data_IF_449981410734
#
_entry.id   IF_449981410734
#
_cell.length_a   1.000
_cell.length_b   1.000
_cell.length_c   1.000
_cell.angle_alpha   90.00
_cell.angle_beta   90.00
_cell.angle_gamma   90.00
#
_symmetry.space_group_name_H-M   'P 1'
#
loop_
_entity.id
_entity.type
_entity.pdbx_description
1 polymer ?
#
# COMPACT_ATOMS: atom_id res chain seq x y z
N UNK A 1 -16.91 26.67 -29.12
CA UNK A 1 -15.75 26.20 -28.53
C UNK A 1 -15.92 25.09 -28.02
N UNK A 2 -15.06 24.18 -28.90
CA UNK A 2 -14.84 22.63 -28.28
C UNK A 2 -14.39 22.13 -27.76
N UNK A 3 -14.39 21.62 -26.83
CA UNK A 3 -13.45 21.39 -25.69
C UNK A 3 -12.87 19.65 -26.38
N UNK A 4 -12.41 19.41 -27.26
CA UNK A 4 -11.84 18.75 -28.13
C UNK A 4 -10.23 18.01 -27.22
N UNK A 5 -10.91 17.24 -26.42
CA UNK A 5 -9.99 16.74 -25.24
C UNK A 5 -9.43 15.11 -26.18
N UNK A 6 -8.31 15.49 -26.99
CA UNK A 6 -8.26 13.99 -27.50
C UNK A 6 -7.80 12.67 -27.01
N UNK A 7 -8.81 12.54 -26.11
CA UNK A 7 -8.84 11.00 -25.86
C UNK A 7 -8.50 9.52 -26.58
N UNK A 8 -6.77 9.86 -26.30
CA UNK A 8 -6.11 8.38 -27.38
C UNK A 8 -7.12 7.13 -26.47
N UNK A 9 -7.71 6.81 -27.91
CA UNK A 9 -8.38 5.92 -28.13
C UNK A 9 -8.14 4.14 -27.29
N UNK A 10 -8.81 4.14 -26.09
CA UNK A 10 -8.31 3.09 -25.32
C UNK A 10 -8.49 1.36 -26.27
N UNK A 11 -7.16 1.10 -26.78
CA UNK A 11 -7.40 -0.09 -27.40
C UNK A 11 -7.65 -1.54 -26.28
N UNK A 12 -7.98 -2.74 -27.22
CA UNK A 12 -8.55 -4.06 -26.44
C UNK A 12 -7.01 -4.32 -25.66
N UNK A 13 -6.11 -4.56 -25.70
CA UNK A 13 -4.48 -4.29 -25.12
C UNK A 13 -4.65 -3.69 -23.73
N UNK A 14 -5.23 -2.19 -23.42
CA UNK A 14 -5.99 -1.48 -22.37
C UNK A 14 -6.58 -2.31 -21.46
N UNK A 15 -7.82 -2.49 -22.47
CA UNK A 15 -8.97 -3.52 -21.62
C UNK A 15 -8.55 -4.72 -20.52
N UNK A 16 -7.41 -5.60 -22.03
CA UNK A 16 -6.37 -6.51 -20.98
C UNK A 16 -5.81 -6.53 -20.10
N UNK A 17 -5.43 -5.27 -20.24
CA UNK A 17 -4.13 -4.94 -18.84
C UNK A 17 -4.89 -4.52 -17.58
N UNK A 18 -5.64 -3.96 -17.77
CA UNK A 18 -7.09 -3.33 -16.79
C UNK A 18 -7.39 -4.81 -16.34
N UNK A 19 -8.23 -5.81 -17.22
CA UNK A 19 -8.67 -7.04 -16.53
C UNK A 19 -8.02 -7.77 -15.88
N UNK A 20 -6.01 -7.72 -15.91
CA UNK A 20 -5.50 -8.44 -15.35
C UNK A 20 -4.97 -7.82 -13.64
N UNK A 21 -5.82 -6.14 -13.45
CA UNK A 21 -5.92 -5.31 -12.23
C UNK A 21 -7.11 -6.01 -11.53
N UNK A 22 -8.24 -6.34 -12.28
CA UNK A 22 -9.70 -6.30 -11.69
C UNK A 22 -9.85 -7.72 -11.06
N UNK A 23 -8.72 -8.86 -11.87
CA UNK A 23 -8.59 -10.24 -11.52
C UNK A 23 -7.91 -10.80 -10.85
N UNK A 24 -6.95 -9.80 -9.95
CA UNK A 24 -5.58 -9.94 -8.84
C UNK A 24 -6.28 -8.69 -8.23
N UNK A 25 -5.70 -9.05 -6.42
CA UNK A 25 -5.60 -8.04 -5.64
C UNK A 25 -4.78 -7.32 -5.38
N UNK A 26 -3.88 -7.78 -6.18
CA UNK A 26 -2.56 -7.03 -6.36
C UNK A 26 -0.97 -7.91 -6.53
N UNK A 27 -0.18 -7.22 -7.61
CA UNK A 27 0.85 -7.20 -8.93
C UNK A 27 2.09 -6.91 -8.57
N UNK A 28 3.26 -7.49 -7.98
CA UNK A 28 4.26 -6.68 -7.79
C UNK A 28 5.02 -6.33 -9.34
N UNK A 29 5.74 -4.95 -9.24
CA UNK A 29 6.57 -5.03 -10.06
C UNK A 29 6.74 -5.75 -11.45
N UNK A 30 7.86 -6.65 -10.67
CA UNK A 30 8.46 -8.24 -11.74
C UNK A 30 7.38 -8.68 -12.71
N UNK A 31 6.62 -8.62 -11.50
CA UNK A 31 5.25 -10.08 -12.81
C UNK A 31 4.18 -8.86 -13.13
N UNK A 32 4.51 -7.81 -12.78
CA UNK A 32 3.64 -6.33 -13.83
C UNK A 32 4.25 -6.62 -14.95
N UNK A 33 5.17 -6.45 -15.06
CA UNK A 33 6.24 -6.20 -16.27
C UNK A 33 6.10 -7.10 -17.05
N UNK A 34 5.96 -8.37 -16.95
CA UNK A 34 6.03 -10.14 -17.04
C UNK A 34 4.60 -10.37 -18.27
N UNK A 35 3.84 -9.42 -16.86
CA UNK A 35 2.30 -9.59 -17.96
C UNK A 35 2.17 -8.24 -19.14
N UNK A 36 3.04 -7.52 -18.81
CA UNK A 36 2.56 -6.36 -20.27
C UNK A 36 3.12 -6.53 -20.85
N UNK A 37 4.63 -7.33 -20.94
CA UNK A 37 5.77 -8.08 -22.29
C UNK A 37 4.82 -9.26 -22.97
N UNK A 38 4.34 -9.93 -21.95
CA UNK A 38 3.01 -11.13 -22.64
C UNK A 38 1.63 -10.40 -23.98
N UNK A 39 1.09 -9.09 -22.88
CA UNK A 39 -0.26 -8.21 -23.80
C UNK A 39 0.54 -7.48 -25.08
N UNK A 40 1.43 -7.15 -25.09
CA UNK A 40 2.77 -6.40 -26.08
C UNK A 40 2.69 -7.31 -27.09
N UNK A 41 3.18 -8.54 -26.91
CA UNK A 41 3.43 -9.80 -27.62
C UNK A 41 1.92 -9.95 -28.33
N UNK A 42 1.24 -10.31 -27.56
CA UNK A 42 -0.23 -11.09 -28.24
C UNK A 42 -0.95 -9.88 -29.00
N UNK A 43 -1.05 -8.58 -28.92
CA UNK A 43 -1.52 -7.48 -29.42
C UNK A 43 -0.11 -7.09 -30.75
N UNK A 44 0.80 -7.46 -30.78
CA UNK A 44 2.02 -6.89 -31.88
C UNK A 44 2.36 -5.66 -31.77
N UNK A 45 2.33 -5.13 -30.79
CA UNK A 45 1.77 -3.45 -30.34
C UNK A 45 3.09 -3.15 -29.95
N UNK A 46 3.29 -1.71 -30.26
CA UNK A 46 4.92 -0.94 -29.84
C UNK A 46 4.93 -1.48 -28.24
N UNK A 47 6.47 -1.30 -27.93
CA UNK A 47 6.86 -2.26 -26.78
C UNK A 47 6.52 -1.19 -25.54
N UNK A 48 5.11 -0.99 -24.75
CA UNK A 48 5.22 -0.13 -23.98
C UNK A 48 5.08 -0.48 -22.77
N UNK A 49 5.82 0.10 -21.78
CA UNK A 49 5.85 -0.10 -20.34
C UNK A 49 4.61 -0.11 -19.15
N UNK A 50 4.69 -1.16 -18.38
CA UNK A 50 3.93 -0.80 -17.70
C UNK A 50 3.30 0.16 -16.82
N UNK A 51 4.28 1.44 -16.86
CA UNK A 51 3.73 2.76 -16.30
C UNK A 51 2.99 3.60 -17.48
N UNK A 52 3.19 3.48 -18.66
CA UNK A 52 2.67 3.80 -19.95
C UNK A 52 0.96 3.49 -20.34
N UNK A 53 0.82 2.09 -20.21
CA UNK A 53 0.04 1.95 -19.38
C UNK A 53 -1.09 2.26 -18.89
N UNK A 54 -0.37 2.44 -17.00
CA UNK A 54 -1.53 2.79 -16.54
C UNK A 54 -1.58 4.33 -16.29
N UNK A 55 -0.80 5.10 -17.31
CA UNK A 55 -1.19 6.72 -17.06
C UNK A 55 -1.62 7.44 -18.10
N UNK A 56 -2.10 5.98 -19.38
CA UNK A 56 -2.71 6.19 -20.43
C UNK A 56 -4.27 5.71 -19.84
N UNK A 57 -4.68 4.22 -19.10
CA UNK A 57 -5.50 4.24 -18.39
C UNK A 57 -6.50 5.18 -17.13
N UNK A 58 -5.39 5.86 -15.82
CA UNK A 58 -5.88 6.27 -15.08
C UNK A 58 -6.82 7.30 -15.18
N UNK A 59 -6.55 8.47 -16.41
CA UNK A 59 -7.46 9.40 -16.80
C UNK A 59 -8.60 9.02 -17.19
N UNK A 60 -9.40 7.54 -17.65
CA UNK A 60 -10.62 7.12 -17.91
C UNK A 60 -10.75 6.44 -16.38
N UNK A 61 -10.18 5.93 -15.66
CA UNK A 61 -10.66 5.28 -14.38
C UNK A 61 -11.03 6.38 -13.19
N UNK A 62 -10.63 7.51 -13.10
CA UNK A 62 -10.52 8.42 -12.18
C UNK A 62 -12.35 8.72 -12.44
N UNK A 63 -13.02 8.93 -13.61
CA UNK A 63 -14.81 9.06 -13.70
C UNK A 63 -15.28 8.34 -12.90
N UNK A 64 -15.20 7.08 -12.99
CA UNK A 64 -15.49 5.95 -11.89
C UNK A 64 -15.14 5.71 -10.87
N UNK A 65 -14.00 6.86 -10.45
CA UNK A 65 -13.72 6.92 -8.64
C UNK A 65 -12.79 5.77 -8.51
N UNK A 66 -11.80 4.96 -9.56
CA UNK A 66 -11.06 3.75 -9.47
C UNK A 66 -9.56 4.70 -9.85
N UNK A 67 -8.52 4.39 -9.26
CA UNK A 67 -7.33 3.98 -9.82
C UNK A 67 -6.34 2.87 -9.67
N UNK A 68 -5.39 2.97 -10.68
CA UNK A 68 -4.47 2.07 -10.40
C UNK A 68 -3.05 3.05 -9.77
N UNK A 69 -2.81 2.49 -8.22
CA UNK A 69 -1.98 3.02 -7.83
C UNK A 69 -0.76 2.12 -7.07
N UNK A 70 0.23 2.46 -6.73
CA UNK A 70 1.30 2.06 -6.38
C UNK A 70 1.75 2.26 -4.84
N UNK A 71 1.88 1.33 -4.04
CA UNK A 71 2.96 1.65 -3.00
C UNK A 71 4.82 0.52 -2.70
N UNK A 72 5.02 1.14 -2.04
CA UNK A 72 6.90 0.42 -2.17
C UNK A 72 6.86 -0.04 -0.59
N UNK A 73 7.19 -1.45 -0.84
CA UNK A 73 7.35 -2.08 0.66
C UNK A 73 8.47 -3.01 0.25
N UNK A 74 9.09 -3.38 1.61
CA UNK A 74 10.33 -4.06 1.54
C UNK A 74 11.60 -3.78 0.32
N UNK A 75 11.44 -2.82 -0.59
CA UNK A 75 11.99 -2.70 -2.14
C UNK A 75 11.36 -2.86 -3.01
N UNK A 76 10.80 -3.24 -3.27
CA UNK A 76 9.77 -3.89 -4.03
C UNK A 76 8.65 -3.25 -3.86
N UNK A 77 8.34 -2.44 -5.55
CA UNK A 77 6.81 -1.89 -6.15
C UNK A 77 5.43 -2.85 -6.09
N UNK A 78 4.89 -2.94 -5.07
CA UNK A 78 3.01 -3.38 -5.85
C UNK A 78 2.37 -2.09 -6.41
N UNK A 79 1.63 -2.92 -7.23
CA UNK A 79 0.52 -1.95 -7.84
C UNK A 79 -0.91 -2.87 -7.65
N UNK A 80 -2.11 -1.74 -7.22
CA UNK A 80 -3.95 -2.49 -6.84
C UNK A 80 -4.24 -1.33 -7.61
N UNK A 81 -5.83 -1.76 -7.57
CA UNK A 81 -6.90 -0.88 -8.21
C UNK A 81 -7.98 -0.61 -7.07
N UNK A 82 -7.79 0.42 -6.78
CA UNK A 82 -7.90 1.98 -5.65
C UNK A 82 -9.66 2.06 -6.26
N UNK A 83 -9.96 2.07 -4.72
CA UNK A 83 -11.69 2.55 -5.11
C UNK A 83 -11.16 3.73 -4.30
N UNK A 84 -11.82 5.09 -5.03
CA UNK A 84 -11.21 6.42 -4.24
C UNK A 84 -12.54 6.89 -3.30
N UNK A 85 -13.61 6.20 -3.88
CA UNK A 85 -14.86 6.50 -2.67
C UNK A 85 -14.31 6.12 -0.99
N UNK A 86 -14.61 6.53 0.05
CA UNK A 86 -14.16 6.89 1.65
C UNK A 86 -15.22 5.42 2.10
N UNK A 87 -15.77 4.98 1.54
CA UNK A 87 -16.65 3.46 1.51
C UNK A 87 -16.19 2.46 1.89
N UNK A 88 -14.67 1.95 1.72
CA UNK A 88 -13.78 1.20 1.68
C UNK A 88 -14.44 -0.10 2.59
N UNK A 89 -15.04 0.32 3.70
CA UNK A 89 -15.58 -1.02 4.80
C UNK A 89 -16.75 -1.55 4.02
N UNK A 90 -17.79 -0.82 3.00
CA UNK A 90 -18.44 -1.81 2.41
C UNK A 90 -17.91 -2.82 1.17
N UNK A 91 -17.18 -2.56 1.03
CA UNK A 91 -16.10 -3.69 0.14
C UNK A 91 -15.58 -5.01 0.96
N UNK A 92 -14.85 -4.67 2.33
CA UNK A 92 -15.11 -5.93 3.15
C UNK A 92 -16.23 -6.40 3.34
N UNK A 93 -17.50 -6.01 3.65
CA UNK A 93 -18.70 -6.74 4.55
C UNK A 93 -19.39 -7.87 3.07
N UNK A 94 -18.83 -7.29 1.36
CA UNK A 94 -19.05 -8.27 0.85
C UNK A 94 -18.56 -10.11 0.97
N UNK A 95 -17.28 -9.74 1.54
CA UNK A 95 -16.09 -10.78 1.62
C UNK A 95 -16.22 -11.94 3.15
N UNK A 96 -16.59 -10.41 4.18
CA UNK A 96 -16.26 -10.94 5.51
C UNK A 96 -17.47 -10.50 6.57
N UNK A 97 -17.57 -11.80 7.23
CA UNK A 97 -18.92 -11.27 8.01
C UNK A 97 -19.13 -10.17 9.22
N UNK A 98 -20.25 -9.53 8.80
CA UNK A 98 -20.55 -8.48 10.33
C UNK A 98 -19.35 -8.05 11.20
N UNK A 99 -19.13 -9.59 12.12
CA UNK A 99 -18.32 -9.22 13.10
C UNK A 99 -16.30 -9.22 13.16
N UNK A 100 -16.16 -10.04 11.51
CA UNK A 100 -14.57 -10.03 11.25
C UNK A 100 -14.75 -8.51 10.33
N UNK A 101 -15.37 -7.87 9.95
CA UNK A 101 -15.42 -6.60 9.71
C UNK A 101 -15.07 -5.60 10.58
N UNK A 102 -15.83 -5.75 11.66
CA UNK A 102 -15.86 -5.02 12.93
C UNK A 102 -14.47 -5.31 13.86
N UNK A 103 -13.90 -6.36 13.47
CA UNK A 103 -12.44 -6.42 14.17
C UNK A 103 -11.68 -6.09 13.27
N UNK A 104 -11.77 -6.13 12.06
CA UNK A 104 -10.62 -5.75 10.93
C UNK A 104 -10.78 -3.96 11.04
N UNK A 105 -11.71 -3.44 11.13
CA UNK A 105 -11.60 -2.21 11.21
C UNK A 105 -10.66 -1.87 12.97
N UNK A 106 -11.33 -2.72 13.69
CA UNK A 106 -10.19 -2.12 15.44
C UNK A 106 -9.11 -2.34 15.09
N UNK A 107 -8.28 -3.30 14.40
CA UNK A 107 -7.34 -3.40 13.68
C UNK A 107 -6.31 -2.60 13.20
N UNK A 108 -7.37 -1.99 12.18
CA UNK A 108 -6.68 -0.87 11.43
C UNK A 108 -6.73 0.63 12.40
N UNK A 109 -7.70 1.02 13.14
CA UNK A 109 -7.46 1.61 13.80
C UNK A 109 -6.25 1.31 14.76
N UNK A 110 -6.29 1.03 15.52
CA UNK A 110 -5.36 0.52 16.24
C UNK A 110 -4.05 0.39 15.54
N UNK A 111 -3.59 0.00 14.82
CA UNK A 111 -2.23 0.09 13.88
C UNK A 111 -1.79 1.45 13.61
N UNK A 112 -2.96 2.21 12.86
CA UNK A 112 -2.69 3.55 13.03
C UNK A 112 -2.20 4.53 13.93
N UNK A 113 -2.78 4.15 15.57
CA UNK A 113 -2.35 4.68 16.49
C UNK A 113 -1.39 4.78 17.13
N UNK A 114 -0.25 3.23 16.38
CA UNK A 114 0.65 2.76 16.92
C UNK A 114 1.60 3.21 16.14
N UNK A 115 1.29 3.89 14.73
CA UNK A 115 2.36 3.96 13.73
C UNK A 115 2.43 3.11 12.78
N UNK A 116 1.44 2.08 12.74
CA UNK A 116 1.32 0.79 11.95
C UNK A 116 1.73 -0.58 12.04
N UNK A 117 2.22 -0.84 13.59
CA UNK A 117 2.24 -2.07 14.13
C UNK A 117 1.71 -2.15 15.82
N UNK A 118 1.27 -3.47 15.89
CA UNK A 118 0.46 -3.98 17.19
C UNK A 118 1.20 -5.36 17.33
N UNK A 119 0.79 -5.21 18.35
CA UNK A 119 1.38 -7.20 19.39
C UNK A 119 0.56 -8.49 18.43
N UNK A 120 0.53 -8.77 18.33
CA UNK A 120 0.02 -10.00 17.77
C UNK A 120 -1.27 -10.45 19.47
N UNK A 121 -0.51 -9.79 20.27
CA UNK A 121 -1.75 -10.42 21.80
C UNK A 121 -2.60 -9.33 21.53
N UNK A 122 -2.36 -8.16 21.31
CA UNK A 122 -2.89 -6.86 21.22
C UNK A 122 -3.99 -7.41 20.33
N UNK A 123 -3.75 -7.49 18.57
CA UNK A 123 -4.14 -8.21 17.84
C UNK A 123 -5.49 -9.67 18.28
N UNK A 124 -5.72 -10.36 18.71
CA UNK A 124 -6.15 -11.52 19.35
C UNK A 124 -7.54 -10.98 20.36
N UNK A 125 -6.75 -9.76 21.09
CA UNK A 125 -7.41 -9.28 22.55
C UNK A 125 -8.58 -8.43 21.83
N UNK A 126 -8.40 -7.45 20.18
CA UNK A 126 -9.04 -6.83 19.78
C UNK A 126 -10.44 -7.67 19.22
N UNK A 127 -10.21 -9.00 18.70
CA UNK A 127 -11.03 -9.88 17.32
C UNK A 127 -12.06 -10.38 19.06
N UNK A 128 -11.61 -10.84 20.11
CA UNK A 128 -12.15 -10.92 21.28
C UNK A 128 -13.20 -9.46 21.71
N UNK A 129 -12.72 -9.01 21.53
CA UNK A 129 -13.68 -7.55 21.81
C UNK A 129 -15.00 -7.31 20.26
N UNK A 130 -14.32 -7.49 19.38
CA UNK A 130 -15.23 -7.50 17.88
C UNK A 130 -16.37 -8.41 18.03
N UNK A 131 -16.45 -9.55 19.85
CA UNK A 131 -17.22 -10.82 19.58
C UNK A 131 -16.79 -11.41 18.23
N UNK A 132 -16.02 -11.56 17.35
CA UNK A 132 -15.52 -12.11 16.20
C UNK A 132 -15.42 -14.01 16.50
N UNK A 133 -15.62 -14.97 17.87
CA UNK A 133 -15.72 -15.89 18.29
C UNK A 133 -14.13 -16.14 19.14
N UNK A 134 -14.24 -17.33 19.58
CA UNK A 134 -13.55 -17.90 20.11
C UNK A 134 -11.94 -17.66 20.25
N UNK A 135 -10.55 -17.50 20.55
CA UNK A 135 -9.34 -17.80 20.58
C UNK A 135 -9.15 -18.19 19.34
N UNK A 136 -9.48 -19.32 18.47
CA UNK A 136 -8.74 -20.21 17.27
C UNK A 136 -9.50 -19.93 16.46
N UNK A 137 -11.22 -19.30 16.50
CA UNK A 137 -11.34 -18.55 15.59
C UNK A 137 -10.77 -17.17 15.11
N UNK A 138 -10.55 -16.52 16.07
CA UNK A 138 -10.14 -15.19 15.80
C UNK A 138 -8.82 -15.20 14.96
N UNK A 139 -8.29 -16.26 15.43
CA UNK A 139 -6.43 -16.93 14.81
C UNK A 139 -7.27 -16.99 13.18
N UNK A 140 -7.72 -17.97 13.26
CA UNK A 140 -8.28 -17.92 11.36
C UNK A 140 -8.58 -16.82 11.36
N UNK A 141 -9.61 -16.29 11.19
CA UNK A 141 -9.69 -15.29 10.31
C UNK A 141 -8.49 -13.78 10.36
N UNK A 142 -7.74 -13.71 11.30
CA UNK A 142 -6.03 -13.04 11.49
C UNK A 142 -5.25 -13.26 10.48
N UNK A 143 -5.26 -15.18 10.18
CA UNK A 143 -4.82 -15.51 8.75
C UNK A 143 -5.36 -15.56 7.55
N UNK A 144 -6.60 -15.53 7.64
CA UNK A 144 -7.12 -14.67 6.31
C UNK A 144 -7.08 -13.94 5.75
N UNK A 145 -7.25 -12.70 6.74
CA UNK A 145 -6.46 -11.30 6.68
C UNK A 145 -5.15 -10.87 5.75
N UNK A 146 -4.39 -12.31 6.35
CA UNK A 146 -2.74 -12.05 6.03
C UNK A 146 -2.84 -12.75 4.66
N UNK A 147 -3.72 -13.97 4.48
CA UNK A 147 -4.09 -14.68 3.08
C UNK A 147 -4.36 -13.73 2.23
N UNK A 148 -4.91 -12.69 2.35
CA UNK A 148 -5.71 -11.28 1.31
C UNK A 148 -5.00 -10.53 1.20
N UNK A 149 -3.85 -10.52 1.63
CA UNK A 149 -2.62 -9.47 2.02
C UNK A 149 -3.46 -8.00 2.67
N UNK A 150 -4.19 -8.18 3.20
CA UNK A 150 -4.26 -7.37 4.23
C UNK A 150 -3.66 -6.56 5.16
N UNK A 151 -3.16 -7.99 5.86
CA UNK A 151 -1.99 -7.46 7.22
C UNK A 151 -0.78 -8.56 6.95
N UNK A 152 0.17 -8.78 7.75
CA UNK A 152 1.38 -9.12 7.23
C UNK A 152 2.07 -9.34 8.75
N UNK A 153 2.70 -10.39 9.49
CA UNK A 153 3.72 -10.70 10.65
C UNK A 153 4.96 -9.78 10.57
N UNK A 154 5.54 -9.55 11.62
CA UNK A 154 6.79 -9.52 11.38
C UNK A 154 7.90 -10.71 11.67
N UNK A 155 8.93 -10.74 11.04
CA UNK A 155 9.67 -12.16 10.80
C UNK A 155 9.73 -12.55 12.19
N UNK A 156 9.94 -12.52 13.40
CA UNK A 156 9.91 -13.17 14.63
C UNK A 156 7.84 -13.63 15.07
N UNK A 157 7.22 -13.13 13.95
CA UNK A 157 5.72 -12.89 14.22
C UNK A 157 5.26 -12.72 15.24
N UNK A 158 5.97 -11.92 16.17
CA UNK A 158 5.22 -10.88 17.81
C UNK A 158 4.90 -10.33 16.83
N UNK A 159 4.34 -9.31 16.31
CA UNK A 159 3.64 -8.07 15.90
C UNK A 159 3.42 -8.76 14.08
N UNK A 160 2.27 -7.88 14.11
CA UNK A 160 1.02 -7.63 12.91
C UNK A 160 1.14 -6.19 12.48
N UNK A 161 1.53 -5.83 11.32
CA UNK A 161 1.42 -4.74 10.40
C UNK A 161 0.58 -4.74 9.16
N UNK A 162 0.08 -3.59 8.99
CA UNK A 162 -0.42 -3.62 7.55
C UNK A 162 0.78 -3.97 6.36
N UNK A 163 -0.08 -4.90 5.35
CA UNK A 163 0.70 -5.31 4.30
C UNK A 163 0.15 -4.34 3.16
N UNK A 164 0.76 -4.58 2.16
CA UNK A 164 1.06 -3.46 0.73
C UNK A 164 -0.59 -3.37 -0.04
N UNK A 165 -1.57 -4.51 0.34
CA UNK A 165 -2.64 -3.84 -0.03
C UNK A 165 -3.44 -3.21 0.64
N UNK A 166 -3.41 -3.16 2.12
CA UNK A 166 -3.68 -2.65 2.45
C UNK A 166 -3.35 -0.72 2.71
N UNK A 167 -1.93 -0.65 2.14
CA UNK A 167 -1.21 0.76 2.22
C UNK A 167 -1.95 1.59 1.29
N UNK A 168 -1.88 0.47 -0.02
CA UNK A 168 -2.56 1.17 -1.32
C UNK A 168 -4.50 1.33 -1.63
N UNK A 169 -5.38 0.76 -1.29
CA UNK A 169 -6.27 0.62 -0.54
C UNK A 169 -6.97 1.50 -0.03
N UNK A 170 -6.62 1.22 1.03
CA UNK A 170 -7.31 1.80 2.72
C UNK A 170 -6.15 3.52 2.68
N UNK A 171 -6.23 3.63 1.58
CA UNK A 171 -5.18 5.51 2.06
C UNK A 171 -6.05 6.17 2.63
N UNK A 172 -7.47 6.28 2.54
CA UNK A 172 -8.02 7.65 3.29
C UNK A 172 -7.94 7.33 4.63
N UNK A 173 -8.07 6.03 5.34
CA UNK A 173 -7.59 5.68 6.67
C UNK A 173 -5.95 6.02 7.09
N UNK A 174 -5.58 5.32 6.83
CA UNK A 174 -3.83 5.55 6.82
C UNK A 174 -3.71 7.26 7.32
N UNK A 175 -4.09 8.44 6.98
CA UNK A 175 -4.01 9.78 7.06
C UNK A 175 -2.99 10.41 8.18
N UNK A 176 -3.51 9.51 9.04
CA UNK A 176 -2.35 9.85 10.64
C UNK A 176 -1.14 8.78 10.42
N UNK A 177 -0.28 7.77 9.41
CA UNK A 177 0.41 7.76 9.62
C UNK A 177 1.22 8.63 8.07
N UNK A 178 2.47 8.90 9.13
CA UNK A 178 3.80 10.01 8.45
C UNK A 178 3.81 8.78 7.15
N UNK A 179 4.51 10.28 6.08
CA UNK A 179 4.64 10.31 4.75
C UNK A 179 6.09 9.96 4.90
N UNK A 180 7.12 9.20 4.51
CA UNK A 180 8.52 8.96 3.57
C UNK A 180 8.72 10.83 3.04
N UNK A 181 9.53 11.03 3.16
CA UNK A 181 10.38 12.91 2.91
C UNK A 181 10.86 12.19 1.41
N UNK A 182 11.08 11.19 1.09
CA UNK A 182 12.38 10.97 -0.28
C UNK A 182 10.70 10.67 -1.28
N UNK A 183 9.97 9.46 -0.87
CA UNK A 183 9.33 8.79 -1.75
C UNK A 183 7.48 8.87 -1.78
N UNK A 184 7.09 9.66 -0.74
CA UNK A 184 5.78 9.83 0.00
C UNK A 184 4.83 9.08 -0.48
N UNK A 185 5.34 7.76 0.41
CA UNK A 185 4.91 6.69 1.01
C UNK A 185 4.63 6.59 2.38
N UNK A 186 3.80 6.00 2.27
CA UNK A 186 3.52 5.47 4.40
C UNK A 186 4.93 4.82 4.83
N UNK A 187 5.37 5.39 6.53
CA UNK A 187 6.29 5.15 6.64
C UNK A 187 5.17 4.43 8.02
N UNK A 188 5.88 2.69 8.30
CA UNK A 188 5.44 2.08 9.20
C UNK A 188 6.58 2.07 10.03
N UNK A 189 6.45 2.20 11.51
CA UNK A 189 7.29 1.53 12.66
C UNK A 189 7.44 0.14 12.14
N UNK A 190 9.07 0.11 12.59
CA UNK A 190 9.52 -1.30 12.67
C UNK A 190 9.84 -1.96 14.55
N UNK A 191 9.48 -2.56 15.13
CA UNK A 191 9.61 -2.72 16.64
C UNK A 191 9.29 -1.69 17.18
N UNK A 192 8.63 -0.48 17.08
CA UNK A 192 7.40 0.32 17.74
C UNK A 192 8.78 1.23 17.29
N UNK A 193 9.21 2.02 16.39
CA UNK A 193 10.35 2.68 16.52
C UNK A 193 10.40 2.98 14.26
N UNK A 194 10.56 4.32 14.37
CA UNK A 194 11.11 5.01 13.01
C UNK A 194 12.20 4.80 13.05
N UNK A 195 13.35 4.11 12.67
CA UNK A 195 15.10 4.14 12.95
C UNK A 195 15.25 5.15 12.12
N UNK A 196 14.62 5.96 10.66
CA UNK A 196 15.51 6.77 10.45
C UNK A 196 14.25 7.88 10.28
N UNK A 197 14.42 9.01 11.50
CA UNK A 197 13.50 10.03 11.77
C UNK A 197 14.68 10.79 11.85
N UNK A 198 14.66 12.55 11.24
CA UNK A 198 15.12 13.65 11.61
C UNK A 198 15.27 13.68 13.40
N UNK A 199 16.29 14.50 13.98
CA UNK A 199 16.18 14.46 15.71
C UNK A 199 16.81 16.02 15.94
N UNK A 200 16.54 17.09 14.91
CA UNK A 200 16.05 18.09 15.16
C UNK A 200 14.20 18.83 15.17
N UNK A 201 14.43 19.77 16.04
CA UNK A 201 13.29 19.98 16.31
C UNK A 201 12.27 21.01 15.55
N UNK A 202 13.14 21.61 14.62
CA UNK A 202 12.92 22.15 13.02
C UNK A 202 12.67 21.27 11.89
N UNK A 203 12.52 19.75 12.46
CA UNK A 203 12.56 19.52 11.29
C UNK A 203 12.08 17.65 11.72
N UNK A 204 10.63 17.37 11.14
CA UNK A 204 10.18 16.25 11.81
C UNK A 204 9.81 15.04 10.70
N UNK A 205 10.78 14.52 10.08
CA UNK A 205 11.09 14.43 8.75
C UNK A 205 11.23 12.80 9.00
N UNK A 206 10.86 11.82 8.33
CA UNK A 206 10.60 10.47 8.71
C UNK A 206 10.98 9.93 7.42
N UNK A 207 11.57 8.67 7.10
CA UNK A 207 12.21 7.91 5.86
C UNK A 207 12.23 6.54 6.05
N UNK A 208 11.94 5.72 5.12
CA UNK A 208 12.10 4.23 4.81
C UNK A 208 13.30 4.06 5.27
N UNK A 209 13.79 2.45 5.82
CA UNK A 209 15.35 2.11 5.56
C UNK A 209 16.13 2.16 4.36
N UNK A 210 15.06 1.63 3.15
CA UNK A 210 15.90 1.80 1.91
C UNK A 210 15.94 2.73 1.49
N UNK A 211 15.10 4.09 1.52
CA UNK A 211 15.25 5.73 1.05
C UNK A 211 16.47 5.81 1.57
N UNK A 212 16.46 5.86 2.77
CA UNK A 212 17.77 6.16 4.16
C UNK A 212 18.93 5.99 3.29
N UNK A 213 18.81 4.39 3.17
CA UNK A 213 20.24 3.69 2.96
C UNK A 213 20.60 4.12 1.60
N UNK A 214 19.98 4.97 0.59
CA UNK A 214 20.29 5.37 -0.59
C UNK A 214 20.69 6.47 -0.82
N UNK A 215 20.09 7.28 0.37
CA UNK A 215 20.03 8.87 0.23
C UNK A 215 21.18 8.80 1.09
N UNK A 216 21.86 8.31 1.99
CA UNK A 216 23.12 8.25 2.57
C UNK A 216 24.35 7.48 2.01
N UNK A 217 24.29 6.73 0.92
CA UNK A 217 25.25 6.08 0.42
C UNK A 217 25.85 7.19 -0.76
N UNK A 218 24.65 7.86 -1.26
CA UNK A 218 25.00 8.93 -2.10
C UNK A 218 25.51 10.49 -1.24
N UNK A 219 25.17 10.79 -0.06
CA UNK A 219 25.79 12.09 0.52
C UNK A 219 26.52 11.78 1.74
N UNK A 220 27.99 10.82 1.61
CA UNK A 220 28.59 9.99 2.82
C UNK A 220 29.50 11.14 3.20
N UNK A 221 29.88 12.28 2.99
CA UNK A 221 30.71 13.06 3.34
C UNK A 221 30.36 13.89 5.06
N UNK A 222 28.86 14.26 4.69
CA UNK A 222 27.99 15.07 5.60
C UNK A 222 26.76 14.38 6.17
N UNK A 223 26.08 13.30 5.90
CA UNK A 223 24.69 12.39 5.96
C UNK A 223 23.95 13.63 6.01
N UNK A 224 23.94 14.78 5.40
CA UNK A 224 22.93 15.59 5.43
C UNK A 224 21.14 14.96 5.29
N UNK A 225 20.54 15.70 6.64
CA UNK A 225 19.41 15.09 6.67
C UNK A 225 18.76 16.00 4.73
N UNK A 226 17.92 15.13 4.28
CA UNK A 226 16.94 15.47 3.20
C UNK A 226 16.65 17.22 3.15
N UNK A 227 15.83 17.69 4.49
CA UNK A 227 14.91 18.66 4.71
C UNK A 227 15.89 19.81 5.30
N UNK A 228 16.24 19.27 6.07
CA UNK A 228 16.84 20.69 7.45
C UNK A 228 18.48 20.83 6.41
N UNK A 229 19.16 19.69 6.14
CA UNK A 229 20.28 19.68 5.93
C UNK A 229 21.24 19.04 6.35
N UNK A 230 20.92 19.86 7.90
CA UNK A 230 22.20 19.22 9.49
C UNK A 230 22.02 17.56 8.90
N UNK A 231 23.46 17.63 9.96
CA UNK A 231 23.42 16.17 10.26
C UNK A 231 22.62 14.95 10.77
N UNK A 232 22.39 14.26 9.93
CA UNK A 232 21.34 13.14 10.37
C UNK A 232 22.14 12.56 11.23
N UNK A 233 21.36 12.65 12.28
CA UNK A 233 21.44 11.74 13.69
C UNK A 233 20.75 10.73 14.05
#
# INVERSE_FOLDING_TARGET
MSDDTDYADLSSRHHCFLQTFINRKIIEQTTLDKITSAINAYYKSPQQSSNQYINDLNPYLIDFHIQIKTAKSQGKNYWALVNLKADEYSKLATYYQPSDTIFFKAIIEKLVQNGGEISNNECLNLGKAAKAGGSTKVEEILNTFIQDNWLRKSEDKARVTLAERSIIELQPMLVDLPDCYLCSQKVLTEKGVIEYQCSHDDCAIQLHTLCAKQWFSTHTKSNPCPNCKKPFK
#
